data_IF_289678086517
#
_entry.id   IF_289678086517
#
_cell.length_a   1.000
_cell.length_b   1.000
_cell.length_c   1.000
_cell.angle_alpha   90.00
_cell.angle_beta   90.00
_cell.angle_gamma   90.00
#
_symmetry.space_group_name_H-M   'P 1'
#
loop_
_entity.id
_entity.type
_entity.pdbx_description
1 polymer ?
#
# COMPACT_ATOMS: atom_id res chain seq x y z
N UNK A 1 -4.53 3.35 19.94
CA UNK A 1 -3.72 2.35 19.44
C UNK A 1 -4.19 1.96 17.62
N UNK A 2 -3.48 2.18 16.68
CA UNK A 2 -3.98 1.61 15.61
C UNK A 2 -3.35 0.38 15.60
N UNK A 3 -4.45 -0.44 15.03
CA UNK A 3 -4.00 -1.96 14.63
C UNK A 3 -4.61 -2.41 13.33
N UNK A 4 -3.32 -3.49 12.53
CA UNK A 4 -4.28 -3.97 11.11
C UNK A 4 -3.83 -5.15 11.36
N UNK A 5 -5.51 -6.00 10.97
CA UNK A 5 -5.46 -7.44 11.41
C UNK A 5 -5.70 -8.02 10.30
N UNK A 6 -4.93 -8.94 9.65
CA UNK A 6 -4.51 -9.74 8.59
C UNK A 6 -5.43 -10.73 8.29
N UNK A 7 -6.28 -11.54 7.83
CA UNK A 7 -7.08 -12.60 7.91
C UNK A 7 -6.97 -13.62 6.28
N UNK A 8 -6.41 -14.88 7.19
CA UNK A 8 -6.16 -15.70 6.19
C UNK A 8 -7.20 -16.97 6.27
N UNK A 9 -7.78 -17.23 5.35
CA UNK A 9 -8.95 -18.29 5.04
C UNK A 9 -8.36 -19.43 4.40
N UNK A 10 -8.62 -20.76 5.33
CA UNK A 10 -7.83 -22.19 4.83
C UNK A 10 -8.60 -22.66 3.70
N UNK A 11 -9.91 -22.39 3.31
CA UNK A 11 -10.67 -22.61 2.50
C UNK A 11 -10.86 -21.97 1.36
N UNK A 12 -10.24 -21.12 1.11
CA UNK A 12 -10.34 -20.03 0.18
C UNK A 12 -8.83 -19.74 -0.90
N UNK A 13 -8.83 -20.98 -2.06
CA UNK A 13 -7.73 -20.75 -2.43
C UNK A 13 -7.85 -19.79 -3.52
N UNK A 14 -9.06 -19.31 -4.24
CA UNK A 14 -8.91 -17.78 -5.20
C UNK A 14 -8.68 -16.93 -4.96
N UNK A 15 -8.30 -16.01 -5.27
CA UNK A 15 -7.55 -14.58 -5.37
C UNK A 15 -9.29 -13.49 -5.14
N UNK A 16 -8.85 -12.84 -4.34
CA UNK A 16 -10.03 -11.70 -4.18
C UNK A 16 -10.22 -10.98 -5.26
N UNK A 17 -11.53 -10.36 -5.45
CA UNK A 17 -11.89 -9.39 -6.58
C UNK A 17 -11.63 -7.88 -6.02
N UNK A 18 -10.82 -7.57 -6.02
CA UNK A 18 -10.19 -5.89 -5.59
C UNK A 18 -11.13 -4.78 -5.79
N UNK A 19 -11.80 -5.19 -7.00
CA UNK A 19 -12.49 -3.91 -7.72
C UNK A 19 -11.60 -2.99 -8.31
N UNK A 20 -11.47 -2.15 -8.53
CA UNK A 20 -10.65 -0.86 -8.86
C UNK A 20 -9.38 -0.79 -7.96
N UNK A 21 -9.49 -0.99 -6.74
CA UNK A 21 -8.98 -0.62 -5.65
C UNK A 21 -9.30 0.69 -4.97
N UNK A 22 -10.04 0.96 -5.30
CA UNK A 22 -10.86 1.98 -4.97
C UNK A 22 -11.38 2.45 -3.25
N UNK A 23 -10.76 1.31 -2.67
CA UNK A 23 -10.85 0.53 -1.01
C UNK A 23 -9.40 0.84 -0.63
N UNK A 24 -8.81 1.81 0.09
CA UNK A 24 -7.34 1.69 0.60
C UNK A 24 -6.84 1.90 1.57
N UNK A 25 -5.82 1.27 2.17
CA UNK A 25 -5.49 2.15 3.75
C UNK A 25 -4.27 2.90 2.82
N UNK A 26 -4.12 4.08 4.15
CA UNK A 26 -3.24 4.93 3.85
C UNK A 26 -2.47 5.37 4.69
N UNK A 27 -1.28 5.38 4.97
CA UNK A 27 -0.39 5.19 5.94
C UNK A 27 0.50 6.58 5.66
N UNK A 28 0.71 7.26 6.78
CA UNK A 28 1.50 8.51 6.79
C UNK A 28 3.55 8.14 7.25
N UNK A 29 4.14 8.71 6.68
CA UNK A 29 5.84 8.37 7.27
C UNK A 29 6.41 9.74 6.99
N UNK A 30 7.19 9.65 8.11
CA UNK A 30 8.12 11.07 8.66
C UNK A 30 9.13 11.35 7.27
N UNK A 31 9.76 10.64 6.41
CA UNK A 31 10.71 10.49 5.81
C UNK A 31 10.39 9.65 4.11
N UNK A 32 9.47 10.66 3.66
CA UNK A 32 8.86 10.22 2.18
C UNK A 32 9.80 9.52 1.06
N UNK A 33 11.37 10.49 1.23
CA UNK A 33 12.37 9.99 -0.10
C UNK A 33 13.14 8.53 1.18
N UNK A 34 13.46 8.51 2.25
CA UNK A 34 13.98 6.97 2.45
C UNK A 34 12.37 6.20 2.39
N UNK A 35 11.49 6.29 2.39
CA UNK A 35 10.29 5.43 2.11
C UNK A 35 10.00 5.18 0.99
N UNK A 36 10.43 5.96 0.21
CA UNK A 36 10.09 5.80 -1.66
C UNK A 36 11.54 4.76 -1.91
N UNK A 37 12.51 5.12 -1.53
CA UNK A 37 13.96 4.25 -1.90
C UNK A 37 13.74 3.17 -1.54
N UNK A 38 13.15 2.66 0.02
CA UNK A 38 12.81 1.06 0.48
C UNK A 38 12.27 0.60 -0.44
N UNK A 39 10.78 1.24 -0.42
CA UNK A 39 9.40 0.43 -1.40
C UNK A 39 10.14 0.47 -2.69
N UNK A 40 11.03 1.20 -3.35
CA UNK A 40 10.81 0.53 -4.55
C UNK A 40 12.58 -0.49 -5.12
N UNK A 41 13.01 -0.02 -3.97
CA UNK A 41 14.31 -1.33 -3.96
C UNK A 41 13.15 -2.83 -3.46
N UNK A 42 11.98 -2.85 -2.72
CA UNK A 42 11.34 -3.71 -2.38
C UNK A 42 10.48 -3.87 -3.65
N UNK A 43 10.63 -3.60 -4.79
CA UNK A 43 9.65 -3.69 -5.95
C UNK A 43 7.81 -3.32 -6.02
N UNK A 44 7.73 -2.81 -5.01
CA UNK A 44 6.16 -3.16 -4.16
C UNK A 44 5.75 -1.96 -4.94
N UNK A 45 6.58 -0.51 -5.48
CA UNK A 45 5.36 0.38 -6.21
C UNK A 45 4.70 0.25 -7.47
N UNK A 46 3.41 0.03 -7.36
CA UNK A 46 2.44 0.30 -7.97
C UNK A 46 1.63 1.58 -9.12
N UNK A 47 2.02 2.38 -8.26
CA UNK A 47 1.28 4.09 -8.47
C UNK A 47 2.47 4.95 -8.14
N UNK A 48 2.28 5.99 -8.67
CA UNK A 48 3.05 7.77 -8.54
C UNK A 48 2.51 8.92 -8.77
N UNK A 49 2.38 9.48 -7.64
CA UNK A 49 1.38 10.51 -8.13
C UNK A 49 2.47 12.15 -7.76
N UNK A 50 3.15 12.43 -8.45
CA UNK A 50 4.30 13.33 -7.82
C UNK A 50 3.42 15.08 -7.94
N UNK A 51 2.33 15.25 -8.52
CA UNK A 51 1.99 16.49 -8.30
C UNK A 51 1.45 16.32 -7.18
N UNK A 52 0.63 15.13 -6.38
CA UNK A 52 0.48 15.03 -5.37
C UNK A 52 1.51 14.54 -3.78
N UNK A 53 2.33 14.68 -4.33
CA UNK A 53 3.14 14.33 -3.49
C UNK A 53 3.36 12.91 -2.83
N UNK A 54 2.32 11.77 -3.35
CA UNK A 54 2.17 10.69 -2.71
C UNK A 54 2.09 9.25 -4.05
N UNK A 55 2.39 8.52 -3.26
CA UNK A 55 2.58 7.09 -4.10
C UNK A 55 1.63 5.57 -3.51
N UNK A 56 1.29 4.46 -4.35
CA UNK A 56 0.80 3.92 -4.10
C UNK A 56 2.00 2.45 -4.08
N UNK A 57 2.17 1.79 -2.99
CA UNK A 57 2.37 0.73 -2.92
C UNK A 57 1.22 -0.89 -3.13
N UNK A 58 1.55 -1.94 -3.07
CA UNK A 58 1.17 -3.18 -3.42
C UNK A 58 1.23 -4.24 -2.52
N UNK A 59 0.26 -4.79 -1.71
CA UNK A 59 1.38 -5.86 -0.87
C UNK A 59 0.65 -7.38 -1.92
N UNK A 60 1.14 -8.29 -1.39
CA UNK A 60 1.45 -9.51 -2.00
C UNK A 60 0.28 -9.84 -2.60
N UNK A 61 -1.32 -9.73 -2.15
CA UNK A 61 -2.52 -9.91 -2.50
C UNK A 61 -2.81 -8.67 -3.60
N UNK A 62 -2.57 -7.97 -3.87
CA UNK A 62 -2.58 -6.80 -4.82
C UNK A 62 -3.34 -5.35 -4.20
N UNK A 63 -3.65 -5.86 -3.48
CA UNK A 63 -4.11 -4.19 -2.33
C UNK A 63 -3.18 -3.03 -2.35
N UNK A 64 -3.85 -2.12 -2.54
CA UNK A 64 -3.03 -1.07 -2.94
C UNK A 64 -2.91 -0.20 -1.01
N UNK A 65 -1.58 0.36 -0.97
CA UNK A 65 -1.61 0.95 0.23
C UNK A 65 -0.76 2.50 -0.13
N UNK A 66 -1.55 3.45 0.16
CA UNK A 66 -1.20 5.13 0.09
C UNK A 66 -0.31 5.07 0.62
N UNK A 67 0.70 6.22 0.44
CA UNK A 67 2.08 6.20 1.08
C UNK A 67 2.19 7.69 1.04
N UNK A 68 1.69 8.27 2.17
CA UNK A 68 1.67 9.55 2.35
C UNK A 68 2.43 10.34 3.54
N UNK A 69 2.90 11.51 3.09
CA UNK A 69 3.94 12.55 4.56
C UNK A 69 2.90 12.54 5.52
N UNK A 70 3.84 12.76 6.44
CA UNK A 70 3.35 12.61 7.95
C UNK A 70 3.00 14.66 7.90
N UNK A 71 1.83 15.15 8.68
CA UNK A 71 1.59 16.38 8.51
C UNK A 71 1.35 17.11 9.95
#
# INVERSE_FOLDING_TARGET
DFRLELTWLRDHPQKYDLGECEFHLALSVPDMDKAHALHEKLGCICYENPAMGIYFISDPDGYWIEIVPER
#
